data_IF_287033193001
#
_entry.id   IF_287033193001
#
_cell.length_a   1.000
_cell.length_b   1.000
_cell.length_c   1.000
_cell.angle_alpha   90.00
_cell.angle_beta   90.00
_cell.angle_gamma   90.00
#
_symmetry.space_group_name_H-M   'P 1'
#
loop_
_entity.id
_entity.type
_entity.pdbx_description
1 polymer ?
#
# COMPACT_ATOMS: atom_id res chain seq x y z
N UNK A 1 -37.15 -30.03 22.39
CA UNK A 1 -37.18 -28.75 21.48
C UNK A 1 -35.92 -28.07 22.00
N UNK A 2 -35.04 -27.62 20.56
CA UNK A 2 -33.89 -27.34 20.66
C UNK A 2 -33.46 -25.78 20.56
N UNK A 3 -33.33 -25.04 21.28
CA UNK A 3 -32.83 -23.49 21.30
C UNK A 3 -31.86 -23.37 20.45
N UNK A 4 -31.90 -23.03 19.06
CA UNK A 4 -30.90 -22.22 18.70
C UNK A 4 -30.80 -20.83 18.80
N UNK A 5 -29.03 -20.52 19.58
CA UNK A 5 -29.22 -19.17 19.78
C UNK A 5 -27.99 -18.88 18.69
N UNK A 6 -28.40 -17.93 17.88
CA UNK A 6 -28.07 -17.50 17.01
C UNK A 6 -27.11 -16.37 17.31
N UNK A 7 -25.66 -16.61 17.80
CA UNK A 7 -25.06 -15.38 17.95
C UNK A 7 -25.17 -14.01 16.55
N UNK A 8 -25.83 -13.15 16.72
CA UNK A 8 -25.72 -12.34 16.53
C UNK A 8 -24.32 -11.36 16.16
N UNK A 9 -23.59 -11.22 15.46
CA UNK A 9 -22.62 -10.61 15.57
C UNK A 9 -23.20 -9.32 15.19
N UNK A 10 -23.09 -8.25 16.14
CA UNK A 10 -22.64 -6.75 15.91
C UNK A 10 -21.66 -6.32 15.15
N UNK A 11 -21.99 -6.03 14.17
CA UNK A 11 -20.68 -5.03 13.39
C UNK A 11 -20.86 -3.41 14.05
N UNK A 12 -19.86 -3.46 15.31
CA UNK A 12 -19.56 -2.35 16.08
C UNK A 12 -18.73 -1.27 15.14
N UNK A 13 -19.55 -0.05 14.94
CA UNK A 13 -19.07 0.79 13.94
C UNK A 13 -17.34 1.17 14.21
N UNK A 14 -16.63 0.54 13.24
CA UNK A 14 -15.32 0.88 13.09
C UNK A 14 -14.97 2.30 13.82
N UNK A 15 -14.60 2.75 14.78
CA UNK A 15 -14.17 4.19 15.48
C UNK A 15 -12.83 4.10 15.48
N UNK A 16 -13.17 5.21 14.23
CA UNK A 16 -11.86 5.84 13.43
C UNK A 16 -11.35 6.31 14.44
N UNK A 17 -10.15 5.97 15.01
CA UNK A 17 -9.10 6.14 15.88
C UNK A 17 -8.13 6.51 15.44
N UNK A 18 -7.55 8.02 15.05
CA UNK A 18 -6.83 8.40 14.62
C UNK A 18 -6.40 8.84 12.84
N UNK A 19 -7.49 9.16 12.50
CA UNK A 19 -7.26 9.62 11.03
C UNK A 19 -6.27 11.11 10.35
N UNK A 20 -4.69 10.11 10.26
CA UNK A 20 -3.89 11.44 9.76
C UNK A 20 -4.41 12.57 9.14
N UNK A 21 -3.84 13.65 9.33
CA UNK A 21 -3.91 15.28 9.07
C UNK A 21 -3.84 14.45 7.19
N UNK A 22 -4.84 14.45 5.87
CA UNK A 22 -4.97 14.57 4.57
C UNK A 22 -3.59 14.92 3.93
N UNK A 23 -2.87 14.74 2.94
CA UNK A 23 -1.86 15.43 2.22
C UNK A 23 -2.07 14.95 1.25
N UNK A 24 -2.08 16.28 0.54
CA UNK A 24 -2.39 16.32 -1.36
C UNK A 24 -1.28 16.42 -2.06
N UNK A 25 -0.87 15.74 -3.17
CA UNK A 25 0.33 15.76 -3.99
C UNK A 25 -0.03 14.88 -5.16
N UNK A 26 0.66 15.86 -6.47
CA UNK A 26 0.16 14.93 -7.66
C UNK A 26 -0.79 15.12 -8.23
N UNK A 27 -1.85 15.48 -7.66
CA UNK A 27 -3.22 15.01 -8.34
C UNK A 27 -4.03 14.53 -7.21
N UNK A 28 -3.29 14.21 -5.88
CA UNK A 28 -3.75 13.17 -5.33
C UNK A 28 -3.87 13.70 -4.02
N UNK A 29 -5.28 13.51 -3.17
CA UNK A 29 -5.03 13.46 -1.73
C UNK A 29 -5.24 12.30 -1.23
N UNK A 30 -4.41 12.39 -0.14
CA UNK A 30 -3.67 10.49 0.69
C UNK A 30 -4.48 11.23 1.92
N UNK A 31 -4.88 9.90 2.70
CA UNK A 31 -5.31 9.93 4.08
C UNK A 31 -5.30 8.58 4.62
N UNK A 32 -4.45 8.46 5.92
CA UNK A 32 -4.33 7.40 6.49
C UNK A 32 -5.23 6.80 7.32
N UNK A 33 -5.67 5.65 6.96
CA UNK A 33 -6.55 4.83 7.96
C UNK A 33 -6.30 4.39 9.13
N UNK A 34 -5.43 2.98 8.90
CA UNK A 34 -4.73 2.46 10.09
C UNK A 34 -3.08 2.34 9.59
N UNK A 35 -2.78 1.76 10.41
CA UNK A 35 -0.97 1.52 10.51
C UNK A 35 -0.80 1.26 12.07
N UNK A 36 -0.33 -0.62 11.58
CA UNK A 36 -0.30 -1.01 12.96
C UNK A 36 1.22 -2.14 12.73
N UNK A 37 1.86 -2.08 13.35
CA UNK A 37 2.47 -3.47 12.86
C UNK A 37 1.52 -4.73 13.85
N UNK A 38 2.23 -5.99 12.98
CA UNK A 38 1.67 -7.21 13.51
C UNK A 38 2.41 -8.02 14.35
N UNK A 39 1.91 -8.15 16.10
CA UNK A 39 2.64 -8.83 16.85
C UNK A 39 3.42 -10.41 16.28
N UNK A 40 4.54 -10.56 17.09
CA UNK A 40 5.59 -11.58 16.52
C UNK A 40 5.80 -11.83 15.27
N UNK A 41 5.75 -10.87 14.28
CA UNK A 41 6.66 -11.04 13.11
C UNK A 41 8.27 -10.70 13.18
N UNK A 42 8.65 -11.41 13.63
CA UNK A 42 10.01 -12.06 13.28
C UNK A 42 10.81 -12.46 12.06
N UNK A 43 10.29 -11.67 11.10
CA UNK A 43 10.42 -12.59 9.73
C UNK A 43 12.15 -12.14 9.31
N UNK A 44 12.60 -13.75 8.94
CA UNK A 44 13.93 -13.55 8.41
C UNK A 44 13.89 -13.49 6.80
N UNK A 45 15.17 -12.58 6.69
CA UNK A 45 15.29 -11.75 5.55
C UNK A 45 15.12 -13.14 4.13
N UNK A 46 15.07 -14.03 4.35
CA UNK A 46 15.16 -15.31 3.23
C UNK A 46 13.48 -15.80 3.43
N UNK A 47 12.12 -14.91 4.33
CA UNK A 47 11.19 -15.32 4.29
C UNK A 47 10.31 -14.78 4.14
N UNK A 48 10.32 -13.75 3.51
CA UNK A 48 9.86 -12.10 3.36
C UNK A 48 9.62 -12.37 1.92
N UNK A 49 8.60 -11.94 1.20
CA UNK A 49 8.29 -11.42 0.03
C UNK A 49 9.28 -10.38 -0.88
N UNK A 50 9.85 -10.64 -2.05
CA UNK A 50 10.65 -9.19 -2.78
C UNK A 50 10.06 -8.25 -2.54
N UNK A 51 8.64 -7.72 -2.07
CA UNK A 51 8.45 -5.91 -1.72
C UNK A 51 6.58 -6.57 -1.08
N UNK A 52 6.52 -5.31 -0.69
CA UNK A 52 4.95 -5.20 -0.38
C UNK A 52 3.86 -5.81 -0.80
N UNK A 53 3.09 -6.66 -0.34
CA UNK A 53 1.75 -6.76 -0.86
C UNK A 53 0.57 -6.31 -0.73
N UNK A 54 0.05 -5.62 -2.20
CA UNK A 54 -0.78 -4.83 -2.29
C UNK A 54 -2.32 -5.36 -2.50
N UNK A 55 -3.62 -4.46 -2.24
CA UNK A 55 -4.90 -4.42 -2.65
C UNK A 55 -5.61 -3.10 -3.06
N UNK A 56 -6.45 -2.93 -3.56
CA UNK A 56 -7.08 -1.58 -3.72
C UNK A 56 -8.38 -1.86 -3.82
N UNK A 57 -9.42 -1.63 -3.39
CA UNK A 57 -11.07 -1.20 -2.95
C UNK A 57 -11.59 -1.29 -4.37
N UNK A 58 -11.35 -0.71 -5.23
CA UNK A 58 -11.85 -0.77 -6.89
C UNK A 58 -11.72 -0.01 -7.42
N UNK A 59 -11.24 -0.55 -9.17
CA UNK A 59 -11.06 0.16 -10.58
C UNK A 59 -11.56 1.81 -10.09
N UNK A 60 -10.19 2.53 -10.95
CA UNK A 60 -10.41 4.18 -10.90
C UNK A 60 -12.06 4.12 -11.88
N UNK A 61 -13.22 5.20 -11.34
CA UNK A 61 -14.02 5.54 -11.58
C UNK A 61 -14.14 7.03 -11.96
N UNK A 62 -13.37 7.84 -11.37
CA UNK A 62 -13.48 9.09 -11.06
C UNK A 62 -13.01 9.88 -10.02
N UNK A 63 -13.28 11.48 -9.73
CA UNK A 63 -12.37 12.17 -9.01
C UNK A 63 -13.62 11.75 -7.47
N UNK A 64 -14.92 11.12 -7.42
CA UNK A 64 -16.16 11.24 -6.73
C UNK A 64 -15.71 10.48 -5.30
N UNK A 65 -15.08 9.44 -5.52
CA UNK A 65 -15.04 8.61 -4.16
C UNK A 65 -13.52 8.18 -3.86
N UNK A 66 -13.68 8.06 -2.23
CA UNK A 66 -11.74 7.89 -2.45
C UNK A 66 -11.36 5.91 -2.64
N UNK A 67 -10.05 5.63 -2.94
CA UNK A 67 -10.41 4.06 -3.35
C UNK A 67 -9.26 3.97 -2.09
N UNK A 68 -9.88 3.34 -1.35
CA UNK A 68 -9.01 2.79 -0.13
C UNK A 68 -7.95 1.40 -0.84
N UNK A 69 -6.81 1.98 -0.40
CA UNK A 69 -5.74 0.67 -0.63
C UNK A 69 -4.89 -0.24 1.18
N UNK A 70 -4.92 -0.99 0.89
CA UNK A 70 -4.21 -2.13 2.08
C UNK A 70 -2.97 -2.76 1.43
N UNK A 71 -1.60 -1.88 2.24
CA UNK A 71 -0.19 -2.47 1.74
C UNK A 71 0.03 -3.34 2.91
N UNK A 72 0.50 -4.87 2.25
CA UNK A 72 1.65 -5.37 3.97
C UNK A 72 3.14 -4.90 3.74
N UNK A 73 3.51 -4.23 4.27
CA UNK A 73 5.07 -3.80 4.30
C UNK A 73 6.00 -4.78 5.32
N UNK A 74 7.08 -5.05 5.08
CA UNK A 74 8.35 -5.77 5.48
C UNK A 74 9.36 -4.97 5.94
N UNK A 75 9.62 -3.91 7.24
CA UNK A 75 10.31 -3.43 7.50
C UNK A 75 11.30 -4.08 8.71
N UNK A 76 12.61 -3.52 8.47
CA UNK A 76 13.60 -4.10 8.96
C UNK A 76 12.86 -3.72 10.64
N UNK A 77 13.38 -4.93 11.40
CA UNK A 77 13.27 -5.12 12.97
C UNK A 77 14.38 -4.99 13.49
N UNK A 78 15.35 -5.17 13.82
CA UNK A 78 16.27 -5.13 14.26
C UNK A 78 17.61 -4.34 13.87
N UNK A 79 17.16 -3.30 13.38
CA UNK A 79 18.14 -2.12 13.10
C UNK A 79 17.43 -1.21 13.76
N UNK A 80 17.80 0.19 13.65
CA UNK A 80 17.65 1.61 13.78
C UNK A 80 17.26 2.00 12.48
N UNK A 81 16.15 2.36 12.44
CA UNK A 81 15.52 3.15 11.51
C UNK A 81 15.90 4.60 11.56
N UNK A 82 16.28 5.31 10.43
CA UNK A 82 17.18 6.83 10.06
C UNK A 82 16.29 7.68 9.45
N UNK A 83 15.88 8.68 9.69
CA UNK A 83 15.12 9.54 9.14
C UNK A 83 15.12 9.51 7.41
N UNK A 84 13.28 9.40 6.70
CA UNK A 84 13.39 9.52 5.22
C UNK A 84 13.68 11.18 4.73
N UNK A 85 14.22 11.27 3.94
CA UNK A 85 14.40 12.41 2.99
C UNK A 85 13.48 12.78 2.59
N UNK A 86 12.63 12.40 1.63
CA UNK A 86 11.15 12.68 1.04
C UNK A 86 10.21 12.22 2.29
N UNK A 87 9.80 13.50 3.10
CA UNK A 87 8.70 13.83 3.66
C UNK A 87 6.93 14.32 2.99
N UNK A 88 7.19 14.24 1.92
CA UNK A 88 5.80 14.80 1.42
C UNK A 88 4.74 14.16 1.27
N UNK A 89 4.98 12.63 1.97
CA UNK A 89 3.57 12.02 1.86
C UNK A 89 3.03 11.57 2.92
N UNK A 90 2.54 10.49 3.21
CA UNK A 90 1.87 10.39 5.36
C UNK A 90 2.82 9.89 6.15
N UNK A 91 3.22 10.51 6.74
CA UNK A 91 3.88 10.16 8.13
C UNK A 91 3.51 8.89 8.62
N UNK A 92 3.52 7.85 8.43
CA UNK A 92 3.27 6.49 8.98
C UNK A 92 3.75 6.23 10.49
N UNK A 93 5.45 6.91 11.07
CA UNK A 93 6.10 6.82 11.95
C UNK A 93 7.37 7.73 12.25
N UNK A 94 6.18 8.78 12.65
CA UNK A 94 7.30 10.26 13.07
C UNK A 94 8.12 10.51 11.95
N UNK A 95 9.37 10.80 12.02
CA UNK A 95 10.42 10.96 10.29
C UNK A 95 11.39 9.54 9.74
N UNK A 96 10.37 8.36 10.19
CA UNK A 96 11.16 6.87 10.26
C UNK A 96 10.76 6.40 8.79
N UNK A 97 9.46 6.40 8.41
CA UNK A 97 8.89 5.67 7.82
C UNK A 97 7.32 6.71 7.43
N UNK A 98 7.14 6.71 5.65
CA UNK A 98 6.73 7.50 5.09
C UNK A 98 6.05 6.63 3.63
N UNK A 99 4.81 7.06 3.70
CA UNK A 99 3.89 6.96 2.38
C UNK A 99 3.99 7.38 1.62
N UNK A 100 4.95 7.55 0.45
CA UNK A 100 5.18 8.52 -0.63
C UNK A 100 3.95 8.61 -1.84
N UNK A 101 3.59 9.66 -3.15
CA UNK A 101 3.08 9.22 -4.13
C UNK A 101 3.75 10.19 -5.29
N UNK A 102 4.31 9.28 -5.86
CA UNK A 102 5.29 10.02 -7.22
C UNK A 102 4.73 10.07 -8.52
N UNK A 103 3.28 9.91 -8.41
CA UNK A 103 2.12 10.62 -9.47
C UNK A 103 1.67 8.95 -10.83
N UNK A 104 1.39 9.51 -11.43
CA UNK A 104 0.99 8.34 -12.62
C UNK A 104 2.45 7.65 -13.44
N UNK A 105 2.48 6.80 -13.41
CA UNK A 105 3.68 6.20 -13.89
C UNK A 105 3.37 4.66 -15.10
N UNK A 106 3.94 4.26 -16.12
CA UNK A 106 3.88 3.31 -17.04
C UNK A 106 5.46 2.00 -16.82
N UNK A 107 4.61 0.98 -16.37
CA UNK A 107 5.19 -0.21 -15.73
C UNK A 107 5.23 -1.16 -16.77
N UNK A 108 5.97 -2.18 -17.62
CA UNK A 108 5.96 -3.22 -18.10
C UNK A 108 5.76 -4.47 -16.97
N UNK A 109 4.31 -5.23 -17.50
CA UNK A 109 4.42 -6.60 -17.30
C UNK A 109 4.60 -7.65 -17.79
N UNK A 110 4.63 -8.75 -17.52
CA UNK A 110 5.18 -10.27 -18.38
C UNK A 110 3.83 -10.42 -18.32
N UNK A 111 2.96 -10.53 -20.08
CA UNK A 111 1.74 -11.55 -20.66
C UNK A 111 2.29 -12.56 -20.80
N UNK A 112 0.86 -13.53 -20.90
CA UNK A 112 0.64 -14.65 -21.03
C UNK A 112 1.24 -15.49 -22.17
N UNK A 113 1.73 -14.46 -23.24
CA UNK A 113 2.26 -14.61 -24.00
C UNK A 113 3.98 -14.60 -23.90
N UNK A 114 4.39 -14.42 -23.12
CA UNK A 114 5.78 -14.00 -22.72
C UNK A 114 6.88 -12.77 -23.40
N UNK A 115 5.48 -11.80 -23.83
CA UNK A 115 6.09 -10.47 -23.93
C UNK A 115 5.67 -9.75 -22.87
N UNK A 116 5.76 -7.67 -23.24
CA UNK A 116 5.51 -7.18 -22.18
C UNK A 116 4.45 -6.45 -22.58
N UNK A 117 3.68 -6.24 -21.70
CA UNK A 117 2.30 -5.39 -21.78
C UNK A 117 2.59 -3.77 -21.13
N UNK A 118 2.29 -2.82 -21.45
CA UNK A 118 2.42 -1.72 -20.75
C UNK A 118 1.35 -0.96 -19.88
N UNK A 119 1.65 -0.76 -19.00
CA UNK A 119 0.56 -0.63 -17.89
C UNK A 119 0.35 0.34 -17.07
N UNK A 120 -0.39 1.50 -16.88
CA UNK A 120 -0.24 2.73 -16.33
C UNK A 120 -0.45 2.81 -14.60
N UNK A 121 0.08 3.12 -13.92
CA UNK A 121 -0.06 2.91 -12.48
C UNK A 121 0.23 4.14 -11.84
N UNK A 122 -0.35 4.31 -10.61
CA UNK A 122 -0.55 4.95 -9.35
C UNK A 122 1.25 4.21 -8.92
N UNK A 123 2.27 5.29 -8.83
CA UNK A 123 3.66 4.84 -7.96
C UNK A 123 3.52 5.46 -6.36
N UNK A 124 3.09 4.35 -5.35
CA UNK A 124 3.13 4.62 -4.20
C UNK A 124 4.71 3.93 -3.23
N UNK A 125 5.16 4.58 -2.78
CA UNK A 125 6.39 3.84 -1.80
C UNK A 125 6.17 3.84 -0.57
N UNK A 126 7.02 2.65 -0.20
CA UNK A 126 6.79 2.75 1.61
C UNK A 126 8.39 2.98 1.46
N UNK A 127 8.80 4.33 2.39
CA UNK A 127 9.85 4.82 2.79
C UNK A 127 10.07 4.29 3.98
N UNK A 128 11.24 4.58 4.31
CA UNK A 128 12.58 3.74 5.45
C UNK A 128 13.64 4.06 4.68
N UNK A 129 14.75 4.23 5.96
CA UNK A 129 16.28 4.37 5.39
C UNK A 129 17.14 3.45 6.82
N UNK A 130 17.52 2.52 6.05
CA UNK A 130 18.39 1.29 7.17
C UNK A 130 19.59 2.03 6.63
N UNK A 131 20.73 1.03 7.52
CA UNK A 131 22.18 1.57 7.01
C UNK A 131 23.21 0.34 7.04
N UNK A 132 22.30 -1.02 7.13
CA UNK A 132 22.50 -2.50 6.97
C UNK A 132 21.72 -3.37 6.77
N UNK A 133 22.17 -3.95 5.99
CA UNK A 133 21.23 -5.07 5.37
C UNK A 133 20.37 -5.91 6.34
N UNK A 134 19.38 -6.02 6.45
CA UNK A 134 18.43 -5.87 7.86
C UNK A 134 18.40 -7.62 7.84
N UNK A 135 18.59 -8.57 8.71
CA UNK A 135 18.27 -10.04 8.86
C UNK A 135 17.03 -10.56 9.16
N UNK A 136 16.15 -9.04 9.79
CA UNK A 136 14.76 -9.61 10.76
C UNK A 136 14.19 -8.28 9.97
N UNK A 137 12.86 -8.37 9.62
CA UNK A 137 11.81 -7.60 9.35
C UNK A 137 10.30 -7.69 10.21
N UNK A 138 9.66 -6.71 10.29
CA UNK A 138 8.53 -6.78 10.78
C UNK A 138 7.56 -7.00 9.81
N UNK A 139 6.38 -7.42 10.01
CA UNK A 139 4.98 -6.62 9.01
C UNK A 139 4.12 -5.89 9.40
N UNK A 140 4.29 -4.98 8.52
CA UNK A 140 3.15 -3.67 8.92
C UNK A 140 2.45 -3.59 7.89
N UNK A 141 0.84 -3.55 8.82
CA UNK A 141 -0.29 -3.53 7.84
C UNK A 141 -0.52 -2.16 7.72
N UNK A 142 -0.66 -1.43 6.55
CA UNK A 142 -0.93 0.26 6.43
C UNK A 142 -2.47 -0.03 5.66
N UNK A 143 -3.10 0.90 6.18
CA UNK A 143 -4.75 1.36 5.30
C UNK A 143 -4.63 3.18 5.09
N UNK A 144 -4.41 3.35 3.82
CA UNK A 144 -4.66 4.54 3.70
C UNK A 144 -5.82 4.27 2.66
N UNK A 145 -6.40 5.84 2.49
CA UNK A 145 -7.25 6.18 0.89
C UNK A 145 -6.62 6.97 0.29
N UNK A 146 -6.74 7.21 -0.89
CA UNK A 146 -6.62 8.26 -2.25
C UNK A 146 -7.59 8.61 -3.06
N UNK A 147 -8.36 10.33 -3.41
CA UNK A 147 -8.93 10.23 -3.62
C UNK A 147 -8.18 11.40 -4.91
N UNK A 148 -8.93 11.37 -6.08
CA UNK A 148 -8.57 11.84 -7.40
C UNK A 148 -8.90 13.47 -7.19
N UNK A 149 -7.64 14.43 -6.99
CA UNK A 149 -8.59 15.88 -7.63
C UNK A 149 -9.08 16.10 -9.29
N UNK A 150 -9.62 17.33 -9.54
CA UNK A 150 -10.29 17.47 -10.18
C UNK A 150 -9.55 17.75 -11.32
N UNK A 151 -9.65 17.14 -12.55
CA UNK A 151 -8.85 16.79 -13.97
C UNK A 151 -7.94 15.44 -13.84
N UNK A 152 -7.81 15.08 -12.62
CA UNK A 152 -6.57 14.04 -13.00
C UNK A 152 -7.10 13.07 -13.59
N UNK A 153 -5.84 12.18 -14.34
CA UNK A 153 -5.99 11.66 -15.02
C UNK A 153 -6.55 9.99 -14.27
N UNK A 154 -7.29 8.96 -14.94
CA UNK A 154 -7.15 7.41 -13.94
C UNK A 154 -6.14 6.64 -14.60
N UNK A 155 -5.91 5.75 -14.08
CA UNK A 155 -4.97 5.05 -14.56
C UNK A 155 -5.31 3.99 -13.97
N UNK A 156 -5.06 2.71 -14.66
CA UNK A 156 -5.04 1.21 -15.05
C UNK A 156 -4.89 0.52 -13.81
N UNK A 157 -4.03 0.87 -12.95
CA UNK A 157 -3.43 -0.04 -11.65
C UNK A 157 -2.99 0.79 -10.66
N UNK A 158 -2.63 0.16 -9.24
CA UNK A 158 -1.28 0.74 -8.48
C UNK A 158 -0.39 -0.38 -8.30
N UNK A 159 0.95 0.25 -8.06
CA UNK A 159 2.46 -0.19 -7.91
C UNK A 159 2.65 0.61 -6.06
N UNK A 160 3.06 -0.53 -5.74
CA UNK A 160 3.29 -0.07 -4.33
C UNK A 160 4.86 -0.64 -4.20
N UNK A 161 5.77 -0.16 -3.99
CA UNK A 161 7.69 -0.60 -3.75
C UNK A 161 7.59 -0.15 -2.30
N UNK A 162 8.74 -1.15 -1.45
CA UNK A 162 9.56 -0.13 -0.83
C UNK A 162 10.48 -0.21 -1.35
N UNK A 163 11.54 1.11 0.25
CA UNK A 163 12.67 1.27 -0.65
C UNK A 163 13.45 0.24 -0.36
N UNK A 164 13.55 -0.22 -1.26
CA UNK A 164 14.69 -1.49 -0.53
C UNK A 164 16.28 -1.22 -1.12
N UNK A 165 17.08 -0.98 -0.21
CA UNK A 165 18.81 -0.70 0.08
C UNK A 165 19.35 -1.77 -1.43
N UNK A 166 18.86 -2.56 -1.99
CA UNK A 166 19.14 -3.23 -3.32
C UNK A 166 18.38 -3.11 -4.76
N UNK A 167 18.68 -2.06 -5.61
CA UNK A 167 18.57 -1.60 -6.79
C UNK A 167 18.26 -2.67 -7.44
N UNK A 168 18.42 -4.23 -7.57
CA UNK A 168 19.09 -4.95 -8.46
C UNK A 168 17.67 -6.12 -8.27
N UNK A 169 16.95 -6.12 -6.99
CA UNK A 169 16.12 -7.06 -6.41
C UNK A 169 14.55 -6.51 -6.26
N UNK A 170 14.45 -5.30 -6.02
CA UNK A 170 13.62 -4.98 -5.79
C UNK A 170 12.34 -4.88 -7.16
N UNK A 171 11.49 -5.44 -6.50
CA UNK A 171 9.98 -5.83 -7.89
C UNK A 171 9.11 -5.33 -7.74
N UNK A 172 8.22 -4.54 -6.57
CA UNK A 172 7.27 -3.95 -5.85
C UNK A 172 5.82 -5.07 -5.94
N UNK A 173 4.92 -4.40 -5.57
CA UNK A 173 4.01 -5.46 -5.85
C UNK A 173 2.92 -4.18 -7.10
N UNK A 174 2.20 -4.74 -8.35
CA UNK A 174 1.48 -4.28 -9.14
C UNK A 174 -0.18 -5.00 -8.65
N UNK A 175 -0.54 -4.38 -8.21
CA UNK A 175 -2.29 -5.00 -8.09
C UNK A 175 -3.39 -4.28 -9.30
N UNK A 176 -3.95 -4.87 -9.48
CA UNK A 176 -5.29 -4.37 -10.27
C UNK A 176 -6.48 -5.14 -9.78
N UNK A 177 -7.94 -4.26 -9.15
CA UNK A 177 -9.13 -4.75 -9.36
C UNK A 177 -9.80 -5.64 -10.27
N UNK A 178 -10.07 -6.95 -9.51
CA UNK A 178 -10.72 -7.87 -10.91
C UNK A 178 -12.31 -7.18 -11.11
N UNK A 179 -12.89 -6.80 -12.07
CA UNK A 179 -14.41 -6.59 -12.42
C UNK A 179 -14.39 -7.57 -13.34
N UNK A 180 -15.54 -8.55 -12.90
CA UNK A 180 -16.24 -9.18 -13.88
C UNK A 180 -16.44 -8.89 -15.41
N UNK A 181 -16.35 -9.47 -16.21
CA UNK A 181 -17.29 -8.61 -17.48
C UNK A 181 -18.70 -8.43 -17.86
N UNK A 182 -18.81 -7.24 -18.38
CA UNK A 182 -20.30 -7.25 -18.47
C UNK A 182 -21.41 -8.47 -19.06
N UNK A 183 -22.47 -8.58 -18.66
CA UNK A 183 -22.92 -9.88 -18.70
C UNK A 183 -23.96 -9.20 -19.64
N UNK A 184 -23.80 -9.65 -20.79
CA UNK A 184 -24.70 -9.56 -22.02
C UNK A 184 -26.13 -9.58 -21.65
#
# INVERSE_FOLDING_TARGET
MIFFIVNLVRLTKLNYKNMGNPVSTNGVTLTLVDFKKFNNANIDAQYRATGPLVNISGAEGGSATPYTVTVLAYIPSNQQLKPVDNTSGLSLQGNQIYLNYYGATNMQILNKQGGWDTVSCRDFRVEFNCNEQASQYDLYYIQFTYQLDSGTPSVDAICVRDQDDDPETDRGTVTRPSTPPPTL
#
